data_IF_656679456213
#
_entry.id   IF_656679456213
#
_cell.length_a   1.000
_cell.length_b   1.000
_cell.length_c   1.000
_cell.angle_alpha   90.00
_cell.angle_beta   90.00
_cell.angle_gamma   90.00
#
_symmetry.space_group_name_H-M   'P 1'
#
loop_
_entity.id
_entity.type
_entity.pdbx_description
1 polymer ?
#
# COMPACT_ATOMS: atom_id res chain seq x y z
N UNK A 1 23.39 -9.11 -18.54
CA UNK A 1 23.06 -8.68 -17.24
C UNK A 1 21.79 -9.86 -16.61
N UNK A 2 22.44 -10.53 -15.68
CA UNK A 2 21.72 -11.42 -14.79
C UNK A 2 20.57 -10.22 -13.71
N UNK A 3 19.38 -10.41 -14.45
CA UNK A 3 18.35 -9.61 -13.71
C UNK A 3 17.91 -10.92 -12.29
N UNK A 4 18.64 -10.75 -11.76
CA UNK A 4 18.47 -11.42 -10.49
C UNK A 4 17.20 -11.28 -9.64
N UNK A 5 16.34 -11.78 -10.11
CA UNK A 5 14.53 -11.54 -9.67
C UNK A 5 15.09 -12.16 -7.68
N UNK A 6 14.77 -11.22 -7.15
CA UNK A 6 14.38 -11.07 -5.54
C UNK A 6 13.07 -10.98 -5.34
N UNK A 7 12.75 -11.07 -4.28
CA UNK A 7 11.02 -11.02 -4.20
C UNK A 7 10.61 -9.80 -4.38
N UNK A 8 9.66 -9.32 -5.00
CA UNK A 8 9.77 -8.43 -5.81
C UNK A 8 8.89 -6.74 -5.15
N UNK A 9 8.81 -7.77 -3.59
CA UNK A 9 8.41 -6.62 -2.49
C UNK A 9 9.82 -5.98 -1.85
N UNK A 10 10.99 -6.27 -2.01
CA UNK A 10 12.17 -6.15 -1.66
C UNK A 10 13.27 -5.32 -2.61
N UNK A 11 14.06 -4.71 -1.96
CA UNK A 11 15.06 -3.33 -2.53
C UNK A 11 16.01 -4.35 -3.37
N UNK A 12 16.38 -3.55 -4.29
CA UNK A 12 16.78 -3.58 -5.85
C UNK A 12 18.80 -2.97 -5.15
N UNK A 13 19.08 -2.43 -4.46
CA UNK A 13 20.28 -2.01 -4.13
C UNK A 13 20.91 -2.19 -2.96
N UNK A 14 21.39 -3.81 -2.60
CA UNK A 14 22.36 -4.21 -1.64
C UNK A 14 23.04 -2.72 -0.96
N UNK A 15 22.77 -1.78 -1.18
CA UNK A 15 23.63 -0.58 -0.45
C UNK A 15 22.82 0.67 0.56
N UNK A 16 21.64 0.56 0.95
CA UNK A 16 21.04 1.31 1.59
C UNK A 16 21.48 0.96 3.59
N UNK A 17 21.57 1.60 4.17
CA UNK A 17 21.86 1.78 5.59
C UNK A 17 20.84 2.57 6.11
N UNK A 18 19.95 2.58 4.83
CA UNK A 18 18.46 3.92 5.27
C UNK A 18 17.30 3.14 6.04
N UNK A 19 17.23 1.84 5.99
CA UNK A 19 16.26 0.86 6.25
C UNK A 19 15.86 0.42 7.37
N UNK A 20 17.30 0.34 7.86
CA UNK A 20 16.86 -0.40 9.23
C UNK A 20 16.39 -1.87 9.12
N UNK A 21 16.28 -2.27 7.84
CA UNK A 21 15.96 -4.02 7.94
C UNK A 21 17.04 -4.42 7.97
N UNK A 22 18.54 -4.30 7.95
CA UNK A 22 19.80 -5.16 8.02
C UNK A 22 19.93 -5.78 9.74
N UNK A 23 19.00 -4.61 10.40
CA UNK A 23 19.41 -5.13 12.28
C UNK A 23 18.40 -6.01 12.69
N UNK A 24 17.43 -6.74 11.73
CA UNK A 24 16.06 -7.32 12.57
C UNK A 24 16.84 -9.00 12.37
N UNK A 25 17.42 -9.20 13.69
CA UNK A 25 17.11 -10.88 13.84
C UNK A 25 16.60 -11.85 13.47
N UNK A 26 17.05 -12.68 12.23
CA UNK A 26 16.14 -13.34 11.79
C UNK A 26 14.81 -14.19 12.98
N UNK A 27 13.72 -14.46 12.70
CA UNK A 27 13.11 -14.98 14.18
C UNK A 27 13.70 -16.68 14.19
N UNK A 28 14.56 -17.18 13.87
CA UNK A 28 14.96 -18.06 14.00
C UNK A 28 16.23 -18.35 14.78
N UNK A 29 16.79 -17.25 14.66
CA UNK A 29 18.20 -17.04 15.29
C UNK A 29 18.31 -16.83 17.29
N UNK A 30 19.55 -17.39 17.47
CA UNK A 30 19.35 -17.38 18.37
C UNK A 30 19.35 -16.22 19.32
N UNK A 31 18.52 -15.98 20.24
CA UNK A 31 17.85 -14.26 21.19
C UNK A 31 16.77 -14.23 20.21
N UNK A 32 16.61 -13.94 19.20
CA UNK A 32 15.23 -13.61 18.61
C UNK A 32 14.24 -13.62 19.56
N UNK A 33 13.34 -12.75 19.35
CA UNK A 33 11.93 -12.63 20.46
C UNK A 33 10.53 -12.88 18.94
N UNK A 34 9.66 -13.37 19.48
CA UNK A 34 8.70 -12.98 18.43
C UNK A 34 7.89 -11.48 18.88
N UNK A 35 7.90 -11.11 17.80
CA UNK A 35 7.24 -9.25 17.63
C UNK A 35 5.73 -9.70 17.19
N UNK A 36 5.00 -9.95 18.34
CA UNK A 36 3.68 -10.32 17.78
C UNK A 36 2.54 -8.92 18.03
N UNK A 37 1.67 -8.66 17.11
CA UNK A 37 0.77 -8.05 17.21
C UNK A 37 -0.18 -7.36 18.64
N UNK A 38 0.38 -5.88 19.12
CA UNK A 38 -0.45 -5.81 20.59
C UNK A 38 -1.78 -6.04 20.79
N UNK A 39 -2.08 -6.80 21.13
CA UNK A 39 -3.54 -6.23 22.16
C UNK A 39 -3.95 -5.25 22.35
N UNK A 40 -5.43 -4.68 22.04
CA UNK A 40 -5.93 -3.31 21.96
C UNK A 40 -7.53 -3.82 22.35
N UNK A 41 -7.53 -2.99 23.11
CA UNK A 41 -8.85 -3.22 23.66
C UNK A 41 -9.90 -2.32 22.80
N UNK A 42 -9.69 -2.30 21.49
CA UNK A 42 -10.44 -0.85 20.96
C UNK A 42 -9.93 -1.29 19.20
N UNK A 43 -11.21 -1.57 18.88
CA UNK A 43 -11.03 -1.75 17.24
C UNK A 43 -11.46 -0.43 16.31
N UNK A 44 -10.56 -0.23 15.19
CA UNK A 44 -11.03 0.49 14.36
C UNK A 44 -11.66 -0.10 13.49
N UNK A 45 -13.16 0.44 12.98
CA UNK A 45 -14.00 -0.40 11.74
C UNK A 45 -14.42 1.05 10.53
N UNK A 46 -14.00 2.10 11.03
CA UNK A 46 -14.03 2.93 9.83
C UNK A 46 -12.91 4.08 9.61
N UNK A 47 -12.13 4.35 8.43
CA UNK A 47 -11.24 5.80 8.64
C UNK A 47 -11.37 6.56 7.66
N UNK A 48 -12.25 7.80 7.82
CA UNK A 48 -12.13 8.85 7.06
C UNK A 48 -10.58 10.03 7.16
N UNK A 49 -9.75 9.64 5.66
CA UNK A 49 -8.58 10.50 5.71
C UNK A 49 -9.02 11.62 4.94
N UNK A 50 -8.44 12.57 5.07
CA UNK A 50 -9.00 14.03 4.42
C UNK A 50 -7.99 14.70 4.35
N UNK A 51 -6.73 14.72 3.31
CA UNK A 51 -5.62 15.27 3.36
C UNK A 51 -5.44 16.48 1.94
N UNK A 52 -4.44 17.42 2.25
CA UNK A 52 -4.01 18.27 1.41
C UNK A 52 -2.31 18.40 1.37
N UNK A 53 -1.98 18.58 -0.07
CA UNK A 53 -0.09 18.33 -0.14
C UNK A 53 0.42 19.64 -0.55
N UNK A 54 1.67 19.97 -0.01
CA UNK A 54 2.41 20.63 -0.75
C UNK A 54 4.13 20.17 -0.91
N UNK A 55 4.07 20.38 -2.29
CA UNK A 55 5.46 19.39 -3.00
C UNK A 55 6.69 20.73 -3.24
N UNK A 56 6.67 21.67 -2.49
CA UNK A 56 7.77 22.22 -2.22
C UNK A 56 8.24 22.37 -1.13
N UNK A 57 7.46 22.39 -0.21
CA UNK A 57 7.61 21.55 1.04
C UNK A 57 7.54 20.03 1.85
N UNK A 58 7.21 19.64 0.76
CA UNK A 58 7.06 17.76 1.13
C UNK A 58 6.25 17.45 1.85
N UNK A 59 5.07 18.53 2.08
CA UNK A 59 3.93 18.65 3.17
C UNK A 59 2.61 17.85 3.20
N UNK A 60 2.57 16.87 3.97
CA UNK A 60 0.95 16.49 4.16
C UNK A 60 0.19 17.17 4.91
N UNK A 61 -0.87 17.54 5.53
CA UNK A 61 -1.69 18.06 6.41
C UNK A 61 -3.10 17.58 6.20
N UNK A 62 -3.97 17.67 6.81
CA UNK A 62 -5.51 17.63 7.27
C UNK A 62 -5.77 16.47 8.27
N UNK A 63 -7.00 16.00 8.38
CA UNK A 63 -7.73 14.86 9.49
C UNK A 63 -7.43 13.89 9.17
N UNK A 64 -7.62 12.55 10.46
CA UNK A 64 -7.68 11.65 10.36
C UNK A 64 -9.31 11.62 11.16
N UNK A 65 -10.57 10.57 10.83
CA UNK A 65 -10.88 10.25 11.70
C UNK A 65 -11.35 8.79 11.60
N UNK A 66 -11.58 8.36 12.93
CA UNK A 66 -11.91 6.81 13.19
C UNK A 66 -12.95 6.79 13.77
N UNK A 67 -14.13 5.52 13.18
CA UNK A 67 -15.22 5.30 14.12
C UNK A 67 -14.41 3.84 14.56
N UNK A 68 -14.46 3.92 16.07
CA UNK A 68 -13.96 2.68 16.65
C UNK A 68 -14.61 2.21 17.47
N UNK A 69 -14.86 0.85 18.00
CA UNK A 69 -15.42 -0.23 19.01
C UNK A 69 -14.27 -0.65 20.11
N UNK A 70 -15.48 -0.27 21.17
CA UNK A 70 -14.46 -0.49 22.20
C UNK A 70 -14.83 -2.16 22.72
N UNK A 71 -13.56 -2.80 22.96
CA UNK A 71 -13.82 -4.05 23.34
C UNK A 71 -14.01 -5.00 24.99
N UNK A 72 -13.13 -3.81 25.68
CA UNK A 72 -13.24 -4.28 27.10
C UNK A 72 -13.64 -3.03 27.77
N UNK A 73 -14.04 -2.95 29.23
CA UNK A 73 -14.52 -2.39 30.23
C UNK A 73 -13.43 -1.38 30.69
N UNK A 74 -13.35 -0.39 30.96
CA UNK A 74 -13.05 0.70 31.91
C UNK A 74 -11.83 1.11 30.59
N UNK A 75 -12.08 1.36 29.84
CA UNK A 75 -11.19 2.02 28.78
C UNK A 75 -11.12 3.72 29.28
N UNK A 76 -9.47 3.86 29.22
CA UNK A 76 -9.36 5.03 29.80
C UNK A 76 -8.77 6.15 28.72
N UNK A 77 -8.07 5.42 27.91
CA UNK A 77 -7.02 5.66 26.73
C UNK A 77 -7.47 4.86 25.29
N UNK A 78 -6.79 6.00 23.89
CA UNK A 78 -6.48 5.15 22.70
C UNK A 78 -5.13 5.80 22.07
N UNK A 79 -4.60 4.63 22.38
CA UNK A 79 -3.05 4.91 21.22
C UNK A 79 -3.27 4.24 20.02
N UNK A 80 -2.83 5.62 19.27
CA UNK A 80 -2.35 5.25 17.79
C UNK A 80 -1.01 5.12 17.43
N UNK A 81 -0.46 4.93 16.71
CA UNK A 81 1.11 5.04 15.65
C UNK A 81 0.94 6.47 15.06
N UNK A 82 1.80 7.25 15.28
CA UNK A 82 2.03 8.59 14.57
C UNK A 82 3.35 9.35 15.13
N UNK A 83 4.26 9.02 13.97
CA UNK A 83 5.66 8.63 14.23
C UNK A 83 5.98 10.14 13.65
N UNK A 84 6.70 11.08 14.83
CA UNK A 84 6.96 12.47 14.10
C UNK A 84 5.95 13.45 13.49
N UNK A 85 4.41 12.87 13.46
CA UNK A 85 3.61 14.13 13.21
C UNK A 85 3.54 15.60 14.51
N UNK A 86 3.20 16.20 13.76
CA UNK A 86 2.28 17.13 14.60
C UNK A 86 1.06 17.11 14.54
N UNK A 87 0.50 16.97 16.30
CA UNK A 87 -0.96 16.80 16.28
C UNK A 87 -1.40 18.03 16.72
N UNK A 88 -2.40 19.00 16.42
CA UNK A 88 -2.96 19.90 16.36
C UNK A 88 -3.98 19.73 17.32
N UNK A 89 -5.17 19.06 17.26
CA UNK A 89 -6.15 18.70 17.98
C UNK A 89 -6.65 17.80 17.98
N UNK A 90 -7.24 17.01 19.19
CA UNK A 90 -8.49 15.69 19.01
C UNK A 90 -9.70 15.88 19.92
N UNK A 91 -10.48 15.54 19.05
CA UNK A 91 -11.92 15.34 19.48
C UNK A 91 -12.44 13.84 19.27
N UNK A 92 -13.16 13.55 20.60
CA UNK A 92 -14.00 12.55 20.86
C UNK A 92 -15.81 12.92 20.81
N UNK A 93 -16.05 12.47 19.99
CA UNK A 93 -17.64 12.95 19.38
C UNK A 93 -17.52 14.31 19.07
N UNK A 94 -17.69 15.08 19.70
CA UNK A 94 -17.90 16.58 19.42
C UNK A 94 -16.80 17.63 20.57
N UNK A 95 -15.93 17.13 21.07
CA UNK A 95 -15.84 17.31 22.57
C UNK A 95 -14.64 17.33 22.00
N UNK A 96 -13.56 18.86 22.19
CA UNK A 96 -12.13 17.99 22.31
C UNK A 96 -11.57 17.65 23.97
N UNK A 97 -10.71 16.97 22.99
CA UNK A 97 -10.31 16.30 24.40
C UNK A 97 -8.32 16.73 24.45
N UNK A 98 -8.59 16.07 25.62
CA UNK A 98 -6.44 16.02 25.61
C UNK A 98 -5.90 14.82 25.12
N UNK A 99 -4.67 15.02 25.26
CA UNK A 99 -3.69 14.01 23.91
C UNK A 99 -2.19 14.39 24.34
N UNK A 100 -1.42 13.31 24.94
CA UNK A 100 -0.28 13.30 24.44
C UNK A 100 0.60 12.58 23.05
N UNK A 101 1.46 13.76 22.65
CA UNK A 101 2.04 13.07 21.28
C UNK A 101 3.56 12.59 21.57
N UNK A 102 3.88 11.58 21.75
CA UNK A 102 5.29 11.00 22.28
C UNK A 102 6.27 11.24 21.11
N UNK A 103 5.85 11.55 20.02
CA UNK A 103 6.86 11.40 18.74
C UNK A 103 6.47 10.34 18.34
N UNK A 104 6.19 9.41 18.69
CA UNK A 104 6.11 7.43 18.13
C UNK A 104 4.10 7.18 18.11
N UNK A 105 3.65 7.69 18.56
CA UNK A 105 2.30 7.49 19.24
C UNK A 105 1.41 8.78 19.61
N UNK A 106 0.03 8.80 19.22
CA UNK A 106 -0.84 9.87 19.66
C UNK A 106 -1.70 8.99 20.92
N UNK A 107 -1.62 9.56 22.26
CA UNK A 107 -2.37 8.95 23.66
C UNK A 107 -3.45 9.83 23.48
N UNK A 108 -4.55 9.66 23.24
CA UNK A 108 -5.90 10.28 23.32
C UNK A 108 -6.62 10.00 24.82
N UNK A 109 -6.99 10.72 25.42
CA UNK A 109 -7.25 10.74 27.25
C UNK A 109 -8.97 10.90 27.20
N UNK A 110 -9.21 9.88 27.38
CA UNK A 110 -11.07 9.51 27.37
C UNK A 110 -11.90 10.37 28.49
N UNK A 111 -12.31 11.34 28.59
CA UNK A 111 -13.23 12.11 29.57
C UNK A 111 -13.73 10.71 30.10
N UNK A 112 -14.33 10.19 30.46
CA UNK A 112 -15.12 8.73 31.30
C UNK A 112 -14.49 7.28 30.76
N UNK A 113 -14.07 6.55 31.83
CA UNK A 113 -14.17 5.16 31.10
C UNK A 113 -15.30 4.65 30.62
N UNK A 114 -14.95 3.66 29.28
CA UNK A 114 -15.97 3.53 28.62
C UNK A 114 -16.35 1.98 28.87
N UNK A 115 -17.33 1.57 28.27
CA UNK A 115 -17.45 0.09 28.68
C UNK A 115 -17.35 -1.18 27.22
N UNK A 116 -17.47 -2.33 27.14
CA UNK A 116 -17.73 -2.60 26.08
C UNK A 116 -18.90 -2.63 25.27
N UNK A 117 -18.53 -2.70 23.69
CA UNK A 117 -19.64 -2.55 23.01
C UNK A 117 -19.76 -0.79 22.54
N UNK A 118 -19.08 0.15 23.05
CA UNK A 118 -19.33 1.64 22.68
C UNK A 118 -18.63 1.34 21.81
N UNK A 119 -19.82 2.38 20.69
CA UNK A 119 -19.07 3.41 19.53
C UNK A 119 -18.76 4.47 19.67
N UNK A 120 -17.45 4.73 19.26
CA UNK A 120 -16.74 6.20 19.24
C UNK A 120 -16.66 6.80 18.20
N UNK A 121 -16.26 8.09 17.94
CA UNK A 121 -15.90 8.60 16.53
C UNK A 121 -14.35 9.56 17.40
N UNK A 122 -13.41 9.04 16.88
CA UNK A 122 -12.18 10.45 17.12
C UNK A 122 -11.47 11.01 15.88
N UNK A 123 -11.39 12.06 15.80
CA UNK A 123 -10.89 12.96 15.24
C UNK A 123 -9.57 13.70 15.67
N UNK A 124 -8.80 13.56 14.31
CA UNK A 124 -7.27 14.03 14.87
C UNK A 124 -6.64 15.45 14.08
N UNK A 125 -6.30 16.50 13.84
CA UNK A 125 -5.88 17.20 12.87
C UNK A 125 -4.27 17.05 13.09
N UNK A 126 -3.98 17.18 11.59
CA UNK A 126 -2.34 16.80 11.79
C UNK A 126 -1.47 17.04 10.86
N UNK A 127 -0.40 17.01 11.18
CA UNK A 127 0.73 17.08 9.51
C UNK A 127 1.76 16.76 9.50
N UNK A 128 2.90 16.92 9.02
CA UNK A 128 3.85 16.49 8.77
C UNK A 128 4.92 16.84 7.50
N UNK A 129 6.13 17.60 7.81
CA UNK A 129 7.03 18.03 6.40
C UNK A 129 7.75 17.21 6.67
N UNK A 130 8.45 16.98 5.02
CA UNK A 130 9.74 15.83 4.54
C UNK A 130 9.06 14.42 5.60
N UNK A 131 8.16 13.72 5.82
CA UNK A 131 7.86 12.75 6.05
C UNK A 131 9.14 11.36 6.03
N UNK A 132 9.86 10.60 6.66
CA UNK A 132 11.00 10.24 6.92
C UNK A 132 10.69 8.64 5.75
N UNK A 133 9.32 8.62 6.22
CA UNK A 133 8.80 7.05 5.19
C UNK A 133 7.01 7.46 4.45
N UNK A 134 6.50 6.03 3.95
CA UNK A 134 5.07 6.18 4.55
C UNK A 134 4.67 6.60 3.26
N UNK A 135 5.31 8.17 2.84
CA UNK A 135 4.73 9.08 1.65
C UNK A 135 6.22 9.50 1.20
N UNK A 136 5.83 9.24 -0.24
CA UNK A 136 6.84 9.68 -1.16
C UNK A 136 6.90 11.37 -1.87
N UNK A 137 7.12 12.32 -2.16
CA UNK A 137 7.35 13.20 -2.95
C UNK A 137 8.12 13.57 -4.25
N UNK A 138 8.04 13.65 -5.75
CA UNK A 138 8.95 13.39 -6.98
C UNK A 138 7.99 15.24 -7.51
N UNK A 139 8.94 15.60 -8.00
CA UNK A 139 9.23 17.21 -8.32
C UNK A 139 10.60 17.57 -9.17
N UNK A 140 10.30 17.91 -10.36
CA UNK A 140 11.40 18.15 -11.38
C UNK A 140 12.32 19.77 -10.05
N UNK A 141 13.94 18.90 -10.02
CA UNK A 141 14.78 19.91 -9.78
C UNK A 141 15.98 20.13 -10.66
N UNK A 142 16.70 21.11 -10.24
CA UNK A 142 17.74 21.58 -10.80
C UNK A 142 18.56 20.52 -11.90
N UNK A 143 19.07 19.48 -11.19
CA UNK A 143 20.01 18.15 -11.64
C UNK A 143 18.76 17.22 -12.74
N UNK A 144 17.75 17.41 -12.38
CA UNK A 144 16.49 16.33 -13.23
C UNK A 144 15.72 17.02 -13.63
N UNK A 145 15.32 18.26 -14.37
CA UNK A 145 14.48 19.30 -15.05
C UNK A 145 13.01 18.68 -15.53
N UNK A 146 13.38 17.40 -15.65
CA UNK A 146 12.04 16.77 -16.42
C UNK A 146 11.50 15.39 -15.31
N UNK A 147 11.79 15.73 -14.14
CA UNK A 147 11.41 14.62 -13.53
C UNK A 147 9.61 15.07 -12.99
N UNK A 148 9.18 13.37 -12.93
CA UNK A 148 7.53 13.43 -13.08
C UNK A 148 7.04 13.93 -11.60
N UNK A 149 6.01 15.17 -11.51
CA UNK A 149 5.77 15.87 -10.32
C UNK A 149 4.69 14.21 -9.74
N UNK A 150 5.36 13.98 -8.68
CA UNK A 150 3.95 13.17 -8.03
C UNK A 150 4.16 12.71 -6.65
N UNK A 151 3.30 12.16 -6.45
CA UNK A 151 3.71 11.75 -4.92
C UNK A 151 2.41 10.29 -4.79
N UNK A 152 3.18 9.30 -4.04
CA UNK A 152 3.00 8.36 -3.92
C UNK A 152 3.22 7.56 -2.27
N UNK A 153 2.05 6.74 -1.87
CA UNK A 153 2.31 5.83 -0.66
C UNK A 153 2.97 4.52 -0.86
N UNK A 154 3.61 3.61 0.38
CA UNK A 154 4.04 2.68 0.46
C UNK A 154 3.47 2.61 2.41
N UNK A 155 3.07 1.89 2.71
CA UNK A 155 2.69 1.14 3.88
C UNK A 155 3.48 0.38 4.81
N UNK A 156 3.65 -0.81 4.06
CA UNK A 156 4.40 -1.84 4.36
C UNK A 156 5.97 -1.59 5.04
N UNK A 157 6.42 -1.88 6.02
CA UNK A 157 5.83 -2.96 7.35
C UNK A 157 4.48 -2.32 7.70
N UNK A 158 4.80 -0.62 8.49
CA UNK A 158 4.32 0.32 8.92
C UNK A 158 4.57 1.23 8.96
N UNK A 159 4.49 1.40 7.82
CA UNK A 159 5.22 3.32 7.48
C UNK A 159 4.00 3.79 7.11
N UNK A 160 2.33 3.54 7.04
CA UNK A 160 1.63 4.58 7.61
C UNK A 160 1.66 5.48 8.74
N UNK A 161 2.03 5.17 9.52
CA UNK A 161 2.39 6.10 11.14
C UNK A 161 3.44 7.22 10.46
N UNK A 162 3.96 7.74 9.40
CA UNK A 162 4.63 8.50 9.21
C UNK A 162 3.97 9.45 8.75
N UNK A 163 2.54 9.49 7.85
CA UNK A 163 1.66 10.86 7.47
C UNK A 163 0.75 10.35 7.93
N UNK A 164 0.21 9.69 9.14
CA UNK A 164 -1.15 10.51 9.61
C UNK A 164 -1.15 9.21 10.42
N UNK A 165 -1.78 9.84 11.70
CA UNK A 165 -2.26 8.83 12.91
C UNK A 165 -3.23 7.65 12.53
N UNK A 166 -2.53 6.45 12.91
CA UNK A 166 -3.56 5.23 12.03
C UNK A 166 -3.09 3.92 13.56
N UNK A 167 -3.60 2.61 13.12
CA UNK A 167 -3.29 1.48 13.73
C UNK A 167 -2.95 0.52 12.23
N UNK A 168 -1.25 0.61 12.89
CA UNK A 168 -0.09 0.08 11.69
C UNK A 168 0.08 -1.14 11.73
N UNK A 169 -0.96 -1.97 12.49
CA UNK A 169 -0.74 -3.45 12.69
C UNK A 169 -1.18 -4.60 11.37
N UNK A 170 -0.85 -5.32 10.95
CA UNK A 170 -1.87 -5.65 9.44
C UNK A 170 -3.25 -6.37 10.04
N UNK A 171 -3.06 -6.47 11.45
CA UNK A 171 -4.48 -7.74 11.94
C UNK A 171 -5.65 -6.30 11.74
N UNK A 172 -5.18 -5.22 12.43
CA UNK A 172 -6.74 -4.41 11.97
C UNK A 172 -6.67 -3.66 10.79
N UNK A 173 -8.43 -4.65 10.74
CA UNK A 173 -9.03 -3.97 9.28
C UNK A 173 -9.82 -3.60 9.49
N UNK A 174 -9.94 -1.94 8.53
CA UNK A 174 -11.61 -1.36 8.47
C UNK A 174 -11.79 -0.45 7.00
N UNK A 175 -13.12 -0.32 7.17
CA UNK A 175 -13.10 0.56 5.58
C UNK A 175 -12.83 1.94 5.46
N UNK A 176 -12.61 2.40 4.37
CA UNK A 176 -11.95 3.77 4.33
C UNK A 176 -12.64 4.93 3.84
N UNK A 177 -12.71 5.97 3.77
CA UNK A 177 -13.22 6.74 3.18
C UNK A 177 -11.82 7.80 2.94
N UNK A 178 -11.49 8.33 1.44
CA UNK A 178 -10.27 9.04 1.49
C UNK A 178 -10.51 10.00 0.45
N UNK A 179 -10.24 11.78 0.96
CA UNK A 179 -10.66 12.46 0.42
C UNK A 179 -9.25 13.65 0.33
N UNK A 180 -8.79 13.64 -1.00
CA UNK A 180 -7.88 14.46 -1.37
C UNK A 180 -7.87 16.09 -2.14
N UNK A 181 -7.49 16.97 -1.84
CA UNK A 181 -7.11 18.51 -2.04
C UNK A 181 -5.98 18.00 -2.83
N UNK A 182 -6.33 18.48 -4.26
CA UNK A 182 -5.12 18.48 -4.85
C UNK A 182 -4.55 19.64 -5.63
N UNK A 183 -3.34 20.32 -6.30
CA UNK A 183 -3.81 21.22 -6.92
C UNK A 183 -4.32 21.45 -8.24
N UNK A 184 -4.72 22.19 -8.93
CA UNK A 184 -5.27 22.28 -10.16
C UNK A 184 -4.98 21.56 -11.47
N UNK A 185 -5.71 20.50 -12.18
CA UNK A 185 -5.27 19.62 -12.86
C UNK A 185 -4.68 18.33 -12.44
N UNK A 186 -4.11 17.81 -11.49
CA UNK A 186 -3.60 16.72 -10.38
C UNK A 186 -4.91 15.93 -10.84
N UNK A 187 -4.40 14.70 -11.07
CA UNK A 187 -4.91 13.24 -11.04
C UNK A 187 -4.73 12.57 -9.30
N UNK A 188 -5.91 12.01 -8.67
CA UNK A 188 -5.93 11.81 -7.54
C UNK A 188 -6.29 10.20 -7.63
N UNK A 189 -5.72 9.40 -7.08
CA UNK A 189 -6.31 7.85 -6.91
C UNK A 189 -5.92 7.45 -4.78
N UNK A 190 -7.27 6.41 -5.12
CA UNK A 190 -6.93 5.75 -3.70
C UNK A 190 -7.91 4.68 -3.98
N UNK A 191 -7.87 3.17 -3.07
CA UNK A 191 -8.66 2.68 -2.38
C UNK A 191 -9.94 3.09 -3.10
N UNK A 192 -10.52 1.60 -3.71
CA UNK A 192 -12.13 1.74 -3.83
C UNK A 192 -12.87 2.60 -5.09
N UNK A 193 -14.14 2.76 -4.19
CA UNK A 193 -14.72 3.49 -5.91
C UNK A 193 -14.49 5.08 -5.47
N UNK A 194 -14.29 5.54 -6.69
CA UNK A 194 -14.43 6.99 -6.57
C UNK A 194 -16.67 7.70 -6.54
N UNK A 195 -16.38 8.19 -5.96
CA UNK A 195 -17.24 8.75 -4.82
C UNK A 195 -17.62 9.85 -6.05
N UNK A 196 -16.97 10.95 -5.37
CA UNK A 196 -16.85 12.49 -6.23
C UNK A 196 -15.42 12.87 -6.66
N UNK A 197 -15.67 13.66 -7.65
CA UNK A 197 -14.67 14.41 -8.68
C UNK A 197 -14.88 15.84 -8.54
N UNK A 198 -14.35 17.16 -8.04
CA UNK A 198 -14.58 18.23 -8.83
C UNK A 198 -12.94 19.02 -9.02
N UNK A 199 -13.46 19.66 -9.84
CA UNK A 199 -12.18 20.87 -10.23
C UNK A 199 -12.80 22.55 -10.52
N UNK A 200 -11.70 22.97 -9.45
CA UNK A 200 -12.54 24.86 -9.54
C UNK A 200 -11.29 25.21 -9.96
N UNK A 201 -11.08 26.28 -10.09
CA UNK A 201 -10.32 27.35 -10.64
C UNK A 201 -8.58 26.82 -10.18
N UNK A 202 -8.55 26.82 -9.03
CA UNK A 202 -7.41 26.58 -8.31
C UNK A 202 -7.08 25.26 -7.78
N UNK A 203 -7.97 24.27 -7.74
CA UNK A 203 -7.71 22.82 -7.02
C UNK A 203 -8.83 21.26 -7.48
N UNK A 204 -7.79 20.44 -7.59
CA UNK A 204 -8.91 19.06 -7.83
C UNK A 204 -9.15 18.65 -6.48
N UNK A 205 -10.49 17.96 -6.60
CA UNK A 205 -10.45 17.18 -5.35
C UNK A 205 -11.15 15.58 -5.72
N UNK A 206 -11.04 14.72 -5.05
CA UNK A 206 -11.21 13.32 -5.04
C UNK A 206 -12.03 12.93 -3.86
N UNK A 207 -12.74 12.23 -3.76
CA UNK A 207 -13.40 11.14 -2.64
C UNK A 207 -14.19 9.78 -3.32
N UNK A 208 -12.76 8.56 -2.80
CA UNK A 208 -12.93 7.40 -3.16
C UNK A 208 -13.41 6.96 -1.66
N UNK A 209 -14.16 5.62 -1.85
CA UNK A 209 -14.50 4.75 -0.89
C UNK A 209 -14.13 3.51 -0.79
N UNK A 210 -14.19 2.64 0.21
CA UNK A 210 -14.01 1.08 0.23
C UNK A 210 -14.75 0.53 1.27
N UNK A 211 -15.65 -0.27 1.09
CA UNK A 211 -16.94 -0.34 1.59
C UNK A 211 -16.33 -2.06 2.55
N UNK A 212 -15.08 -2.42 2.04
CA UNK A 212 -14.84 -3.68 2.43
C UNK A 212 -13.51 -3.44 3.21
N UNK A 213 -13.50 -4.43 4.73
CA UNK A 213 -12.36 -4.09 5.75
C UNK A 213 -10.94 -4.33 5.06
N UNK A 214 -10.31 -3.70 5.07
CA UNK A 214 -8.73 -4.05 4.73
C UNK A 214 -7.69 -3.43 5.89
N UNK A 215 -6.43 -3.96 5.97
CA UNK A 215 -5.34 -3.55 6.72
C UNK A 215 -4.76 -2.06 6.11
N UNK A 216 -4.42 -1.22 7.21
CA UNK A 216 -4.03 0.27 7.40
C UNK A 216 -2.47 0.33 5.84
N UNK A 217 -1.80 -0.66 5.95
CA UNK A 217 -0.66 -0.51 4.97
C UNK A 217 -0.83 -0.59 3.91
N UNK A 218 -1.72 -1.60 3.83
CA UNK A 218 -2.49 -1.46 1.89
C UNK A 218 -3.47 -0.05 1.09
N UNK A 219 -2.93 0.86 2.26
CA UNK A 219 -3.67 1.65 2.13
C UNK A 219 -3.32 2.61 0.82
N UNK A 220 -3.52 3.14 -0.70
CA UNK A 220 -2.79 3.50 -1.42
C UNK A 220 -3.14 5.09 -1.42
N UNK A 221 -2.07 5.93 -1.85
CA UNK A 221 -2.49 7.43 -2.35
C UNK A 221 -1.82 8.07 -3.25
N UNK A 222 -2.41 7.86 -4.67
CA UNK A 222 -1.38 8.57 -5.25
C UNK A 222 -1.32 9.38 -6.53
N UNK A 223 -1.05 10.78 -6.83
CA UNK A 223 -1.78 12.04 -7.17
C UNK A 223 -0.38 12.33 -8.08
N UNK A 224 -0.68 12.68 -9.42
CA UNK A 224 0.31 13.36 -10.47
C UNK A 224 -0.71 13.54 -11.50
N UNK A 225 0.24 13.75 -12.92
CA UNK A 225 0.14 13.21 -14.43
C UNK A 225 -0.01 12.36 -14.58
N UNK A 226 -1.19 11.54 -14.59
CA UNK A 226 -1.52 9.96 -15.04
C UNK A 226 -2.40 10.50 -16.61
N UNK A 227 -2.55 8.94 -17.45
CA UNK A 227 -3.56 9.00 -18.20
C UNK A 227 -4.21 7.33 -17.99
N UNK A 228 -5.17 7.09 -18.02
CA UNK A 228 -6.47 6.17 -17.28
C UNK A 228 -6.16 5.39 -18.97
N UNK A 229 -6.11 3.98 -18.69
CA UNK A 229 -6.77 2.74 -19.78
C UNK A 229 -7.90 1.98 -18.65
N UNK A 230 -8.55 1.50 -19.93
CA UNK A 230 -9.61 0.43 -19.59
C UNK A 230 -9.32 -0.55 -20.31
N UNK A 231 -9.85 -1.81 -19.64
CA UNK A 231 -10.51 -2.69 -20.23
C UNK A 231 -11.47 -3.65 -19.07
N UNK A 232 -11.83 -4.79 -19.42
CA UNK A 232 -12.92 -5.79 -18.92
C UNK A 232 -12.46 -6.93 -18.75
N UNK A 233 -12.69 -7.90 -17.74
CA UNK A 233 -12.40 -9.44 -18.00
C UNK A 233 -13.92 -9.76 -16.85
N UNK A 234 -14.98 -10.13 -17.70
CA UNK A 234 -16.15 -10.85 -17.05
C UNK A 234 -16.47 -9.64 -16.53
N UNK A 235 -16.72 -9.25 -15.44
CA UNK A 235 -18.00 -8.33 -13.97
C UNK A 235 -16.80 -7.55 -13.80
N UNK A 236 -15.67 -7.93 -13.77
CA UNK A 236 -13.96 -6.97 -13.26
C UNK A 236 -13.89 -5.87 -14.05
N UNK A 237 -14.03 -4.46 -13.86
CA UNK A 237 -13.43 -3.34 -14.47
C UNK A 237 -12.08 -3.48 -13.67
N UNK A 238 -11.08 -3.44 -14.93
CA UNK A 238 -9.96 -2.78 -14.99
C UNK A 238 -9.41 -1.79 -15.52
N UNK A 239 -8.19 -0.88 -14.83
CA UNK A 239 -7.90 0.14 -14.73
C UNK A 239 -6.70 -0.07 -14.79
N UNK A 240 -5.64 0.95 -15.27
CA UNK A 240 -4.49 1.05 -15.21
C UNK A 240 -3.66 2.22 -15.55
N UNK A 241 -3.18 2.94 -14.39
CA UNK A 241 -2.37 4.62 -14.86
C UNK A 241 -1.06 4.26 -15.34
N UNK A 242 -0.52 5.00 -16.30
CA UNK A 242 1.00 5.27 -16.41
C UNK A 242 0.91 6.81 -16.70
N UNK A 243 2.05 7.43 -16.75
CA UNK A 243 2.68 8.84 -17.20
C UNK A 243 2.46 8.97 -18.76
N UNK A 244 1.85 10.16 -18.87
CA UNK A 244 1.45 10.66 -20.17
C UNK A 244 3.18 10.43 -21.05
N UNK A 245 2.68 10.32 -22.12
CA UNK A 245 3.69 9.60 -23.19
C UNK A 245 3.97 8.40 -23.10
N UNK A 246 3.50 7.45 -22.17
CA UNK A 246 4.23 5.94 -22.12
C UNK A 246 2.91 4.62 -22.08
N UNK A 247 1.92 5.33 -22.95
CA UNK A 247 0.52 4.80 -22.90
C UNK A 247 0.97 3.38 -23.63
N UNK A 248 1.50 3.36 -24.52
CA UNK A 248 2.14 1.99 -25.00
C UNK A 248 2.68 1.53 -24.47
N UNK A 249 3.67 1.65 -23.76
CA UNK A 249 4.67 0.79 -23.04
C UNK A 249 3.31 0.17 -21.94
N UNK A 250 2.66 0.80 -21.33
CA UNK A 250 1.28 0.63 -20.17
C UNK A 250 0.61 -0.59 -20.92
N UNK A 251 0.02 -0.66 -22.26
CA UNK A 251 -0.47 -1.48 -23.09
C UNK A 251 0.30 -2.58 -23.20
N UNK A 252 1.17 -2.55 -23.19
CA UNK A 252 2.36 -3.75 -23.19
C UNK A 252 2.57 -4.53 -22.45
N UNK A 253 2.57 -3.77 -20.92
CA UNK A 253 3.03 -4.52 -19.61
C UNK A 253 1.79 -4.82 -19.02
N UNK A 254 0.56 -4.01 -19.17
CA UNK A 254 -0.61 -4.88 -18.59
C UNK A 254 -1.92 -5.21 -19.35
N UNK A 255 -1.32 -6.13 -20.46
CA UNK A 255 -2.21 -6.43 -21.65
C UNK A 255 -2.93 -7.56 -20.93
N UNK A 256 -2.27 -8.48 -20.26
CA UNK A 256 -2.67 -9.59 -19.62
C UNK A 256 -3.40 -10.06 -18.47
N UNK A 257 -3.50 -8.78 -17.75
CA UNK A 257 -3.90 -8.31 -15.83
C UNK A 257 -5.15 -9.47 -16.23
N UNK A 258 -5.93 -9.09 -17.17
CA UNK A 258 -7.62 -10.13 -17.49
C UNK A 258 -7.24 -11.52 -17.05
N UNK A 259 -6.24 -12.20 -18.06
CA UNK A 259 -6.02 -13.72 -18.07
C UNK A 259 -5.84 -13.89 -16.68
N UNK A 260 -4.91 -12.99 -16.02
CA UNK A 260 -4.48 -13.21 -14.83
C UNK A 260 -5.16 -13.71 -13.64
N UNK A 261 -5.68 -12.28 -13.42
CA UNK A 261 -7.27 -12.04 -12.45
C UNK A 261 -8.08 -13.63 -12.91
N UNK A 262 -8.55 -13.68 -14.31
CA UNK A 262 -8.93 -14.93 -14.76
C UNK A 262 -8.94 -16.41 -13.54
N UNK A 263 -7.16 -16.45 -13.85
CA UNK A 263 -6.53 -17.79 -14.08
C UNK A 263 -6.37 -18.15 -12.18
N UNK A 264 -6.22 -17.11 -11.73
CA UNK A 264 -6.03 -17.08 -9.86
C UNK A 264 -7.62 -17.63 -9.49
N UNK A 265 -8.71 -16.97 -10.31
CA UNK A 265 -9.73 -17.20 -9.63
C UNK A 265 -10.28 -18.30 -9.75
N UNK A 266 -10.14 -19.27 -11.08
CA UNK A 266 -10.35 -20.35 -11.61
C UNK A 266 -9.16 -21.09 -10.41
N UNK A 267 -7.92 -21.05 -10.45
CA UNK A 267 -7.12 -21.94 -9.87
C UNK A 267 -7.22 -22.09 -8.06
N UNK A 268 -7.85 -21.10 -7.24
CA UNK A 268 -8.08 -21.00 -5.65
C UNK A 268 -9.57 -21.83 -5.82
N UNK A 269 -10.33 -21.29 -6.70
CA UNK A 269 -11.83 -22.09 -6.69
C UNK A 269 -12.86 -20.69 -5.48
N UNK A 270 -11.89 -20.07 -6.14
CA UNK A 270 -12.31 -18.66 -4.94
C UNK A 270 -12.44 -17.38 -6.20
N UNK A 271 -13.27 -16.74 -6.68
CA UNK A 271 -13.69 -15.90 -7.59
C UNK A 271 -12.89 -14.69 -7.04
N UNK A 272 -12.14 -14.03 -8.06
CA UNK A 272 -11.99 -12.51 -7.05
C UNK A 272 -12.92 -11.55 -7.01
N UNK A 273 -13.61 -11.07 -5.31
CA UNK A 273 -14.56 -10.65 -4.94
C UNK A 273 -14.94 -9.35 -5.39
N UNK A 274 -14.17 -8.89 -5.92
CA UNK A 274 -14.59 -7.18 -6.37
C UNK A 274 -14.80 -6.72 -7.40
N UNK A 275 -15.27 -5.76 -7.57
CA UNK A 275 -15.61 -5.15 -9.14
C UNK A 275 -15.00 -4.62 -9.79
N UNK A 276 -14.18 -4.26 -9.53
CA UNK A 276 -12.73 -3.30 -9.84
C UNK A 276 -11.59 -3.45 -9.44
N UNK A 277 -10.24 -3.85 -10.88
CA UNK A 277 -8.96 -3.79 -9.85
C UNK A 277 -7.96 -2.62 -10.75
N UNK A 278 -7.29 -2.10 -10.18
CA UNK A 278 -6.96 -0.78 -10.47
C UNK A 278 -4.87 -1.15 -10.26
N UNK A 279 -4.12 -0.81 -11.62
CA UNK A 279 -3.13 -0.51 -11.50
C UNK A 279 -2.40 0.84 -11.82
N UNK A 280 -1.30 0.99 -11.33
CA UNK A 280 -0.75 1.97 -11.58
C UNK A 280 0.76 2.58 -11.39
N UNK A 281 1.76 2.68 -12.28
CA UNK A 281 2.74 2.87 -12.44
C UNK A 281 3.52 3.78 -12.28
N UNK A 282 4.02 4.13 -11.03
CA UNK A 282 4.91 5.55 -10.45
C UNK A 282 6.00 5.25 -10.49
N UNK A 283 7.10 6.61 -11.15
CA UNK A 283 8.09 6.68 -11.24
C UNK A 283 8.96 6.89 -9.65
N UNK A 284 10.41 6.20 -9.86
CA UNK A 284 11.36 6.01 -8.90
C UNK A 284 10.60 5.16 -7.56
N UNK A 285 9.14 4.30 -7.48
CA UNK A 285 8.79 3.42 -6.25
C UNK A 285 10.18 2.51 -6.70
N UNK A 286 10.69 2.22 -5.66
CA UNK A 286 11.93 1.21 -5.22
C UNK A 286 11.46 -0.27 -4.90
N UNK A 287 10.38 -0.09 -4.39
CA UNK A 287 9.81 -1.48 -4.19
C UNK A 287 9.48 -2.63 -5.78
N UNK A 288 9.33 -3.04 -6.39
CA UNK A 288 8.90 -3.71 -7.45
C UNK A 288 7.51 -3.08 -8.06
N UNK A 289 6.72 -3.85 -6.72
CA UNK A 289 5.13 -3.24 -6.69
C UNK A 289 4.59 -3.75 -5.21
N UNK A 290 3.59 -3.36 -4.81
CA UNK A 290 2.56 -3.24 -3.94
C UNK A 290 1.61 -3.23 -4.15
N UNK A 291 1.06 -4.25 -3.14
CA UNK A 291 -0.46 -5.22 -3.48
C UNK A 291 -1.23 -4.24 -2.84
N UNK A 292 -1.42 -2.46 -2.92
CA UNK A 292 -2.85 -2.13 -2.16
C UNK A 292 -4.04 -2.84 -2.70
N UNK A 293 -4.85 -3.00 -1.72
CA UNK A 293 -5.30 -2.99 -1.52
C UNK A 293 -7.18 -2.79 -3.02
N UNK A 294 -7.42 -3.62 -3.60
CA UNK A 294 -7.59 -3.12 -5.27
C UNK A 294 -7.00 -1.62 -6.25
N UNK A 295 -5.43 -1.65 -5.49
CA UNK A 295 -5.13 -0.36 -6.31
C UNK A 295 -3.46 -0.49 -6.79
N UNK A 296 -3.31 -1.54 -6.98
CA UNK A 296 -1.67 -2.09 -7.11
C UNK A 296 -0.69 -1.16 -7.60
N UNK A 297 0.42 -0.90 -6.97
CA UNK A 297 1.02 0.19 -7.25
C UNK A 297 2.62 -0.42 -7.44
N UNK A 298 3.01 0.14 -8.92
CA UNK A 298 3.97 -0.28 -9.72
C UNK A 298 5.26 0.31 -9.47
N UNK A 299 6.55 -0.14 -9.95
CA UNK A 299 7.31 0.61 -10.62
C UNK A 299 6.81 1.00 -12.10
N UNK A 300 7.53 2.25 -12.51
CA UNK A 300 7.45 2.40 -13.68
C UNK A 300 8.82 1.50 -14.54
N UNK A 301 9.64 0.90 -14.22
CA UNK A 301 10.59 0.02 -14.66
C UNK A 301 9.80 -1.56 -15.62
N UNK A 302 9.10 -1.29 -15.00
CA UNK A 302 7.82 -2.25 -14.94
C UNK A 302 6.96 -1.89 -16.55
N UNK A 303 7.61 -1.16 -17.53
CA UNK A 303 6.59 -0.24 -18.59
C UNK A 303 7.56 -0.59 -19.56
N UNK A 304 7.61 -1.69 -20.72
CA UNK A 304 8.02 -1.50 -22.08
C UNK A 304 7.67 -1.78 -22.86
N UNK A 305 8.81 -0.96 -23.92
CA UNK A 305 8.67 -0.67 -25.32
C UNK A 305 8.53 -1.89 -25.88
N UNK A 306 8.05 -1.79 -27.43
CA UNK A 306 8.43 -2.73 -28.64
C UNK A 306 9.07 -3.92 -28.42
N UNK A 307 10.50 -3.00 -27.95
CA UNK A 307 11.74 -3.88 -28.55
C UNK A 307 11.93 -4.53 -26.90
N UNK A 308 11.65 -3.86 -25.75
CA UNK A 308 12.28 -4.62 -24.61
C UNK A 308 11.49 -5.54 -24.13
N UNK A 309 10.24 -5.63 -24.73
CA UNK A 309 9.34 -7.00 -24.32
C UNK A 309 9.64 -8.33 -26.22
N UNK A 310 10.65 -7.94 -26.12
CA UNK A 310 10.95 -9.48 -27.02
C UNK A 310 11.84 -9.95 -26.13
N UNK A 311 12.02 -9.05 -25.15
CA UNK A 311 13.58 -10.38 -23.81
C UNK A 311 12.90 -10.52 -22.50
N UNK A 312 11.59 -9.06 -22.66
CA UNK A 312 11.41 -8.92 -21.14
C UNK A 312 9.79 -9.33 -21.07
N UNK A 313 9.23 -9.53 -19.74
CA UNK A 313 7.41 -8.88 -19.61
C UNK A 313 7.24 -8.71 -18.37
N UNK A 314 6.17 -8.40 -18.09
CA UNK A 314 5.88 -7.42 -17.07
C UNK A 314 5.00 -8.78 -15.98
N UNK A 315 4.40 -9.45 -16.46
CA UNK A 315 3.10 -10.35 -16.18
C UNK A 315 4.02 -11.46 -15.07
N UNK A 316 5.10 -11.19 -14.27
CA UNK A 316 5.34 -11.92 -13.01
C UNK A 316 5.23 -11.07 -11.91
N UNK A 317 5.67 -9.73 -12.52
CA UNK A 317 5.53 -8.70 -11.21
C UNK A 317 3.68 -8.41 -11.36
N UNK A 318 3.20 -8.25 -12.47
CA UNK A 318 1.41 -8.29 -12.73
C UNK A 318 0.59 -9.37 -11.89
N UNK A 319 1.28 -11.03 -11.89
CA UNK A 319 1.09 -11.89 -11.42
C UNK A 319 1.22 -12.13 -9.72
N UNK A 320 2.00 -11.73 -9.83
CA UNK A 320 2.55 -11.74 -8.10
C UNK A 320 1.45 -10.43 -7.08
N UNK A 321 1.27 -9.45 -7.89
CA UNK A 321 0.68 -8.48 -6.97
C UNK A 321 -0.83 -8.68 -6.61
N UNK A 322 -0.96 -8.75 -8.11
CA UNK A 322 -2.45 -9.99 -8.41
C UNK A 322 -2.98 -10.53 -7.64
N UNK A 323 -1.91 -11.75 -7.04
CA UNK A 323 -2.14 -13.07 -6.05
C UNK A 323 -1.99 -12.39 -4.61
N UNK A 324 -1.40 -11.22 -4.54
CA UNK A 324 -1.70 -10.80 -3.01
C UNK A 324 -3.27 -10.22 -2.57
N UNK A 325 -3.88 -10.32 -3.65
CA UNK A 325 -5.46 -9.78 -3.88
C UNK A 325 -6.15 -10.84 -2.91
N UNK A 326 -5.63 -12.57 -2.66
CA UNK A 326 -6.09 -13.67 -1.95
C UNK A 326 -5.36 -13.36 -0.45
N UNK A 327 -3.89 -13.47 -1.17
CA UNK A 327 -2.98 -13.80 0.20
C UNK A 327 -2.59 -12.78 0.55
N UNK A 328 -2.35 -11.97 1.48
CA UNK A 328 -2.46 -10.62 1.67
C UNK A 328 -3.68 -9.83 1.93
N UNK A 329 -4.41 -9.45 1.49
CA UNK A 329 -5.74 -8.50 1.59
C UNK A 329 -6.70 -9.83 2.04
N UNK A 330 -7.11 -10.43 1.21
CA UNK A 330 -8.25 -11.20 1.84
C UNK A 330 -8.23 -12.12 3.18
N UNK A 331 -6.98 -13.19 3.12
CA UNK A 331 -6.05 -13.66 4.10
C UNK A 331 -5.08 -12.98 4.34
N UNK A 332 -4.84 -12.19 5.59
CA UNK A 332 -3.88 -11.28 6.09
C UNK A 332 -3.23 -11.73 7.46
N UNK A 333 -2.17 -11.84 7.42
CA UNK A 333 -1.33 -12.37 8.67
C UNK A 333 -1.63 -11.57 9.73
N UNK A 334 -1.79 -11.92 10.94
CA UNK A 334 -2.25 -11.48 12.21
C UNK A 334 -0.74 -10.31 12.58
N UNK A 335 0.55 -10.56 12.28
CA UNK A 335 1.89 -9.87 12.70
C UNK A 335 2.39 -10.04 11.43
N UNK A 336 3.90 -9.11 11.54
CA UNK A 336 4.51 -9.43 10.35
C UNK A 336 5.54 -10.15 10.86
N UNK A 337 5.39 -11.59 11.62
CA UNK A 337 6.59 -12.21 12.06
C UNK A 337 5.91 -13.39 10.48
N UNK A 338 4.88 -13.01 10.34
CA UNK A 338 4.18 -13.92 9.28
C UNK A 338 3.75 -13.86 8.19
N UNK A 339 4.60 -12.39 7.35
CA UNK A 339 4.79 -11.58 6.11
C UNK A 339 4.66 -13.23 4.81
N UNK A 340 5.21 -14.06 5.28
CA UNK A 340 5.82 -15.07 4.18
C UNK A 340 4.61 -15.79 4.33
N UNK A 341 3.42 -15.59 4.79
CA UNK A 341 1.62 -16.20 4.61
C UNK A 341 1.46 -15.51 3.33
N UNK A 342 1.85 -14.19 3.07
CA UNK A 342 1.67 -13.15 1.82
C UNK A 342 2.60 -13.66 0.84
N UNK A 343 3.93 -13.32 0.82
CA UNK A 343 4.79 -13.44 -0.11
C UNK A 343 5.53 -14.30 -0.74
N UNK A 344 5.67 -15.75 -0.07
CA UNK A 344 5.64 -16.85 -0.45
C UNK A 344 4.14 -17.35 -1.63
N UNK A 345 3.31 -17.26 -1.17
CA UNK A 345 2.13 -17.85 -1.65
C UNK A 345 2.11 -16.91 -3.16
N UNK A 346 2.49 -15.50 -3.43
CA UNK A 346 2.32 -14.72 -4.48
C UNK A 346 3.59 -15.30 -5.10
N UNK A 347 4.36 -15.43 -4.67
CA UNK A 347 5.58 -15.59 -5.58
C UNK A 347 5.56 -16.78 -6.14
N UNK A 348 4.69 -18.16 -5.62
CA UNK A 348 4.58 -19.50 -5.78
C UNK A 348 3.29 -19.19 -7.23
N UNK A 349 2.38 -18.35 -6.70
CA UNK A 349 1.21 -18.15 -7.82
C UNK A 349 1.72 -17.29 -9.13
N UNK A 350 3.29 -16.42 -9.29
CA UNK A 350 3.46 -15.86 -10.00
C UNK A 350 3.97 -17.19 -11.06
N UNK A 351 4.90 -17.81 -10.20
CA UNK A 351 5.03 -19.32 -10.90
C UNK A 351 4.36 -20.37 -11.83
N UNK A 352 3.02 -20.63 -10.66
CA UNK A 352 1.55 -21.08 -11.40
C UNK A 352 1.46 -20.31 -12.34
N UNK A 353 1.65 -19.17 -12.29
CA UNK A 353 0.91 -18.09 -13.85
C UNK A 353 2.11 -18.55 -15.13
N UNK A 354 3.06 -18.30 -14.84
CA UNK A 354 4.58 -18.83 -15.67
C UNK A 354 3.96 -20.29 -16.10
N UNK A 355 3.56 -21.31 -15.82
CA UNK A 355 3.29 -22.04 -16.16
C UNK A 355 2.15 -22.14 -16.89
N UNK A 356 1.53 -21.98 -16.38
CA UNK A 356 0.00 -21.45 -17.20
C UNK A 356 0.45 -20.58 -18.60
N UNK A 357 1.07 -19.04 -18.64
CA UNK A 357 1.45 -19.02 -20.03
C UNK A 357 2.42 -18.85 -20.73
N UNK A 358 3.45 -19.86 -20.05
CA UNK A 358 4.31 -20.35 -20.92
C UNK A 358 4.65 -21.98 -20.90
N UNK A 359 4.44 -22.33 -20.28
CA UNK A 359 4.63 -23.64 -20.10
C UNK A 359 5.29 -24.61 -18.81
N UNK A 360 5.62 -25.78 -18.89
CA UNK A 360 6.03 -26.53 -17.63
C UNK A 360 7.95 -26.16 -18.12
N UNK A 361 8.38 -26.23 -18.87
CA UNK A 361 9.96 -25.76 -18.35
C UNK A 361 10.39 -24.45 -18.01
N UNK A 362 9.97 -23.45 -18.40
CA UNK A 362 9.80 -22.21 -17.86
C UNK A 362 8.92 -22.15 -16.33
N UNK A 363 8.50 -22.65 -16.26
CA UNK A 363 8.01 -22.87 -14.43
C UNK A 363 9.15 -23.32 -13.74
N UNK A 364 9.36 -24.38 -13.93
CA UNK A 364 10.64 -25.65 -13.75
C UNK A 364 12.12 -24.58 -13.40
N UNK A 365 12.36 -23.48 -14.93
CA UNK A 365 13.52 -22.55 -14.48
C UNK A 365 13.11 -21.27 -13.43
N UNK A 366 11.68 -21.51 -13.48
CA UNK A 366 11.44 -20.00 -12.65
C UNK A 366 11.46 -20.59 -11.07
N UNK A 367 11.02 -21.77 -10.90
CA UNK A 367 11.62 -22.52 -9.45
C UNK A 367 12.67 -22.68 -9.28
N UNK A 368 14.06 -22.78 -9.98
CA UNK A 368 14.80 -23.34 -10.19
C UNK A 368 15.68 -21.51 -9.78
N UNK A 369 15.80 -20.44 -10.17
CA UNK A 369 16.24 -19.43 -10.02
C UNK A 369 15.77 -19.10 -8.35
N UNK A 370 14.22 -18.85 -7.64
CA UNK A 370 14.04 -19.24 -6.64
C UNK A 370 14.51 -19.78 -5.92
N UNK A 371 14.54 -20.63 -5.84
CA UNK A 371 15.52 -21.65 -5.31
C UNK A 371 17.05 -21.18 -4.70
N UNK A 372 17.71 -21.18 -5.90
CA UNK A 372 19.11 -20.18 -5.51
C UNK A 372 18.85 -19.30 -5.01
N UNK A 373 17.64 -18.23 -4.80
CA UNK A 373 17.55 -17.29 -4.37
C UNK A 373 17.65 -17.15 -2.62
N UNK A 374 16.80 -18.13 -2.77
CA UNK A 374 16.65 -18.76 -1.27
C UNK A 374 17.95 -19.00 -0.31
N UNK A 375 18.81 -20.07 -1.30
CA UNK A 375 19.82 -20.49 -0.39
C UNK A 375 20.81 -19.70 -0.62
N UNK A 376 21.13 -18.66 -1.72
CA UNK A 376 21.93 -17.19 -1.82
C UNK A 376 21.85 -16.69 -0.12
N UNK A 377 20.42 -16.63 0.61
CA UNK A 377 19.89 -16.05 1.32
C UNK A 377 20.17 -16.71 2.22
N UNK A 378 20.02 -18.17 2.75
CA UNK A 378 19.86 -18.88 3.74
C UNK A 378 21.96 -18.92 4.47
N UNK A 379 22.56 -18.70 3.49
CA UNK A 379 23.57 -19.15 3.48
C UNK A 379 24.68 -18.10 3.93
N UNK A 380 23.60 -16.62 3.93
CA UNK A 380 24.13 -15.28 4.74
C UNK A 380 23.79 -15.20 6.18
N UNK A 381 23.30 -15.28 6.75
CA UNK A 381 22.41 -15.94 7.79
C UNK A 381 22.53 -16.82 8.56
#
# INVERSE_FOLDING_TARGET
MRTTRYCKCHFFNGESDHWGILDRTAFAQKGAKANFAPDTPILPKHLLLELNFDWEEEKVWGSTTYELLVYSNGVQEIKMDAANLEIDQVQVGSKRVSFENTGEKVIVFLPKPLKAGTAIKVKLNHSVSKPAAGIYFTKPDKEYPNRFKTVWTQGQDEDSKYYFPCFDQPNFKQTTEVKLHLPKGMFGLSNGRLLKKTSSASKSFYHYKLEIPYSTYLLSIVAGEFVEHKSKVGDIDIKWYVQKGREKEGRNSFKDTGKIMQFFSKYTGYAYPYKHYTQIAVPEFVFGGMENFTVTTQTDLTLHDDRARLDLDSNGLVAHEAAHMWFGDIVTAKDWSHAWLHESFATYFDALYTRESKGEEEFRYQLLEDAETYFSEDNRY
#
